data_IF_596261268410
#
_entry.id   IF_596261268410
#
_cell.length_a   1.000
_cell.length_b   1.000
_cell.length_c   1.000
_cell.angle_alpha   90.00
_cell.angle_beta   90.00
_cell.angle_gamma   90.00
#
_symmetry.space_group_name_H-M   'P 1'
#
loop_
_entity.id
_entity.type
_entity.pdbx_description
1 polymer ?
#
# COMPACT_ATOMS: atom_id res chain seq x y z
N UNK A 1 33.50 -0.36 8.37
CA UNK A 1 33.08 0.02 7.14
C UNK A 1 33.88 1.08 6.57
N UNK A 2 34.44 1.24 5.13
CA UNK A 2 34.90 2.46 4.34
C UNK A 2 34.54 4.09 4.56
N UNK A 3 35.37 4.85 4.80
CA UNK A 3 34.46 5.78 4.74
C UNK A 3 33.20 6.30 3.27
N UNK A 4 32.61 7.34 3.05
CA UNK A 4 32.60 7.33 1.86
C UNK A 4 33.33 7.97 1.03
N UNK A 5 34.19 8.60 1.66
CA UNK A 5 34.88 9.04 0.85
C UNK A 5 36.16 8.45 -0.18
N UNK A 6 36.36 7.50 0.82
CA UNK A 6 37.32 6.23 0.37
C UNK A 6 36.11 5.67 -0.56
N UNK A 7 35.50 5.40 -0.61
CA UNK A 7 34.51 4.40 -1.77
C UNK A 7 34.59 5.39 -2.92
N UNK A 8 34.29 6.42 -2.77
CA UNK A 8 33.95 7.53 -4.21
C UNK A 8 35.17 7.91 -4.44
N UNK A 9 36.10 8.03 -3.77
CA UNK A 9 37.71 8.24 -4.48
C UNK A 9 37.84 7.66 -6.13
N UNK A 10 38.20 8.51 -6.52
CA UNK A 10 38.47 8.56 -8.06
C UNK A 10 39.74 7.91 -8.85
N UNK A 11 40.77 7.99 -7.70
CA UNK A 11 41.51 7.04 -7.84
C UNK A 11 41.26 5.72 -8.58
N UNK A 12 40.35 5.43 -7.99
CA UNK A 12 39.94 3.79 -7.95
C UNK A 12 38.89 3.70 -8.71
N UNK A 13 39.25 2.41 -9.78
CA UNK A 13 38.41 2.17 -10.64
C UNK A 13 36.65 2.16 -10.60
N UNK A 14 36.12 2.49 -11.17
CA UNK A 14 34.32 2.73 -11.31
C UNK A 14 33.97 1.45 -10.73
N UNK A 15 34.15 -0.11 -11.56
CA UNK A 15 33.46 -1.14 -11.14
C UNK A 15 33.86 -1.28 -9.35
N UNK A 16 34.88 -0.36 -8.61
CA UNK A 16 35.60 -1.24 -7.35
C UNK A 16 34.44 -0.25 -6.69
N UNK A 17 33.96 0.48 -7.01
CA UNK A 17 33.58 2.17 -6.47
C UNK A 17 31.57 1.69 -6.51
N UNK A 18 31.28 1.08 -7.57
CA UNK A 18 29.95 0.47 -7.98
C UNK A 18 30.19 -1.13 -7.04
N UNK A 19 30.83 -1.71 -7.07
CA UNK A 19 31.34 -2.73 -5.95
C UNK A 19 30.59 -2.58 -4.46
N UNK A 20 31.21 -1.57 -3.97
CA UNK A 20 31.45 -0.89 -2.75
C UNK A 20 30.04 -0.77 -2.23
N UNK A 21 29.50 -0.22 -3.61
CA UNK A 21 28.14 0.84 -3.32
C UNK A 21 26.88 -0.11 -3.49
N UNK A 22 27.55 -1.47 -4.21
CA UNK A 22 26.14 -2.31 -4.28
C UNK A 22 25.90 -3.24 -2.85
N UNK A 23 27.20 -3.03 -2.02
CA UNK A 23 27.01 -4.19 -0.62
C UNK A 23 26.17 -3.35 0.76
N UNK A 24 24.88 -4.30 0.15
CA UNK A 24 23.55 -3.97 0.94
C UNK A 24 24.18 -3.49 2.43
N UNK A 25 23.18 -2.34 2.97
CA UNK A 25 23.21 -2.69 4.49
C UNK A 25 22.08 -3.11 5.06
N UNK A 26 20.76 -3.49 4.39
CA UNK A 26 19.98 -3.71 4.72
C UNK A 26 19.61 -5.43 4.08
N UNK A 27 18.78 -6.46 4.52
CA UNK A 27 18.88 -7.57 4.51
C UNK A 27 17.36 -7.74 4.34
N UNK A 28 16.35 -7.50 3.55
CA UNK A 28 14.92 -7.43 2.49
C UNK A 28 15.05 -8.75 2.49
N UNK A 29 13.84 -9.64 1.89
CA UNK A 29 13.45 -10.46 1.78
C UNK A 29 13.79 -10.59 -0.05
N UNK A 30 14.35 -11.53 -0.62
CA UNK A 30 14.64 -11.56 -2.55
C UNK A 30 13.62 -11.33 -3.14
N UNK A 31 13.27 -9.86 -4.00
CA UNK A 31 12.01 -9.64 -4.79
C UNK A 31 11.30 -10.95 -5.33
N UNK A 32 12.50 -11.52 -6.57
CA UNK A 32 12.36 -12.75 -6.79
C UNK A 32 11.47 -13.82 -5.89
N UNK A 33 11.53 -13.74 -4.66
CA UNK A 33 10.89 -14.71 -3.83
C UNK A 33 9.54 -14.02 -3.28
N UNK A 34 9.45 -12.66 -3.12
CA UNK A 34 8.12 -12.37 -2.76
C UNK A 34 6.65 -12.42 -3.71
N UNK A 35 7.85 -11.69 -4.96
CA UNK A 35 7.03 -11.74 -6.60
C UNK A 35 6.04 -13.01 -6.56
N UNK A 36 7.21 -14.58 -6.22
CA UNK A 36 5.92 -15.79 -6.81
C UNK A 36 5.36 -15.94 -5.42
N UNK A 37 5.06 -15.34 -4.65
CA UNK A 37 4.05 -15.35 -3.45
C UNK A 37 2.88 -14.65 -3.66
N UNK A 38 2.91 -13.04 -4.17
CA UNK A 38 2.18 -12.12 -4.21
C UNK A 38 1.59 -12.47 -5.55
N UNK A 39 2.54 -12.54 -6.88
CA UNK A 39 0.99 -12.72 -7.95
C UNK A 39 1.04 -14.61 -8.38
N UNK A 40 -0.41 -14.48 -8.38
CA UNK A 40 -1.42 -15.71 -8.18
C UNK A 40 -0.67 -16.63 -9.89
N UNK A 41 -0.47 -15.78 -10.73
CA UNK A 41 0.49 -16.99 -11.85
C UNK A 41 1.65 -17.72 -11.79
N UNK A 42 2.26 -17.08 -11.01
CA UNK A 42 3.57 -17.59 -10.51
C UNK A 42 3.38 -18.28 -8.96
N UNK A 43 2.20 -18.67 -8.36
CA UNK A 43 1.82 -19.74 -7.45
C UNK A 43 2.22 -20.98 -8.05
N UNK A 44 3.52 -22.19 -7.23
CA UNK A 44 3.35 -23.44 -7.47
C UNK A 44 2.14 -23.98 -8.34
N UNK A 45 1.02 -24.00 -7.75
CA UNK A 45 -0.16 -24.62 -8.12
C UNK A 45 -0.36 -24.83 -9.87
N UNK A 46 -0.11 -23.72 -10.58
CA UNK A 46 -0.12 -22.99 -11.87
C UNK A 46 1.36 -23.89 -12.62
N UNK A 47 2.34 -24.18 -11.72
CA UNK A 47 3.64 -25.06 -12.22
C UNK A 47 3.90 -26.48 -12.08
N UNK A 48 2.83 -26.70 -10.95
CA UNK A 48 2.94 -27.92 -10.55
C UNK A 48 2.17 -29.23 -11.59
N UNK A 49 3.06 -29.60 -12.46
CA UNK A 49 2.76 -30.32 -13.32
C UNK A 49 3.26 -31.95 -13.02
N UNK A 50 4.22 -32.19 -11.57
CA UNK A 50 4.37 -33.24 -10.92
C UNK A 50 3.41 -33.79 -9.78
N UNK A 51 2.88 -33.28 -8.89
CA UNK A 51 1.92 -33.90 -8.41
C UNK A 51 0.45 -33.71 -8.63
N UNK A 52 0.38 -32.39 -9.79
CA UNK A 52 -1.40 -32.37 -10.55
C UNK A 52 -0.84 -32.31 -11.69
N UNK A 53 -0.68 -34.03 -12.02
CA UNK A 53 -0.21 -34.69 -13.36
C UNK A 53 -1.68 -34.74 -14.52
N UNK A 54 -1.73 -33.89 -15.64
CA UNK A 54 -2.69 -33.64 -16.52
C UNK A 54 -2.78 -35.61 -16.83
N UNK A 55 -4.01 -35.69 -17.15
CA UNK A 55 -4.59 -37.45 -17.63
C UNK A 55 -4.64 -37.36 -19.01
N UNK A 56 -3.80 -38.32 -19.67
CA UNK A 56 -4.13 -38.56 -20.95
C UNK A 56 -4.90 -39.03 -21.01
N UNK A 57 -6.10 -39.53 -21.90
CA UNK A 57 -6.95 -40.65 -22.79
C UNK A 57 -6.20 -41.34 -23.58
N UNK A 58 -6.87 -42.67 -24.13
CA UNK A 58 -6.59 -43.03 -25.54
C UNK A 58 -6.98 -41.84 -26.47
N UNK A 59 -6.32 -42.19 -27.39
CA UNK A 59 -6.56 -41.36 -28.48
C UNK A 59 -5.95 -39.63 -28.47
N UNK A 60 -4.84 -39.81 -27.75
CA UNK A 60 -4.40 -38.39 -27.24
C UNK A 60 -4.74 -37.12 -27.08
N UNK A 61 -6.17 -37.25 -26.22
CA UNK A 61 -6.75 -36.09 -25.35
C UNK A 61 -6.43 -36.54 -23.86
N UNK A 62 -5.56 -34.83 -23.89
CA UNK A 62 -5.54 -34.84 -22.77
C UNK A 62 -6.77 -33.59 -21.79
N UNK A 63 -6.64 -34.93 -21.09
CA UNK A 63 -7.72 -33.64 -19.71
C UNK A 63 -6.40 -33.08 -18.47
N UNK A 64 -6.69 -31.76 -18.55
CA UNK A 64 -6.25 -30.93 -17.95
C UNK A 64 -6.77 -30.57 -16.32
N UNK A 65 -5.47 -31.12 -15.73
CA UNK A 65 -5.87 -30.88 -13.97
C UNK A 65 -6.29 -29.59 -13.88
N UNK A 66 -7.30 -29.47 -12.93
CA UNK A 66 -7.67 -27.77 -12.18
C UNK A 66 -6.43 -27.56 -11.56
N UNK A 67 -6.24 -26.20 -12.00
CA UNK A 67 -5.29 -25.07 -10.86
C UNK A 67 -5.71 -23.85 -10.82
N UNK A 68 -6.00 -24.02 -9.61
CA UNK A 68 -6.88 -22.77 -9.38
C UNK A 68 -5.92 -21.67 -7.91
N UNK A 69 -5.56 -20.76 -8.49
CA UNK A 69 -4.72 -20.06 -7.62
C UNK A 69 -5.71 -18.62 -7.01
N UNK A 70 -5.39 -18.31 -6.12
CA UNK A 70 -6.16 -17.25 -5.16
C UNK A 70 -4.69 -16.00 -4.78
N UNK A 71 -5.13 -15.23 -4.73
CA UNK A 71 -4.23 -14.07 -4.29
C UNK A 71 -4.55 -13.25 -2.52
N UNK A 72 -4.21 -14.25 -1.99
CA UNK A 72 -4.28 -13.72 -0.83
C UNK A 72 -3.52 -12.89 -0.17
N UNK A 73 -2.46 -13.07 -0.32
CA UNK A 73 -1.06 -12.54 0.25
C UNK A 73 -1.32 -10.92 -0.36
N UNK A 74 -1.84 -10.70 -1.61
CA UNK A 74 -2.02 -9.29 -2.13
C UNK A 74 -2.95 -8.40 -1.73
N UNK A 75 -4.51 -9.47 -1.56
CA UNK A 75 -5.62 -8.84 -0.85
C UNK A 75 -5.00 -8.23 0.51
N UNK A 76 -4.00 -9.02 1.21
CA UNK A 76 -3.80 -8.33 2.37
C UNK A 76 -3.36 -7.48 2.74
N UNK A 77 -2.39 -7.31 1.48
CA UNK A 77 -1.43 -5.86 1.59
C UNK A 77 -2.29 -4.96 1.06
N UNK A 78 -3.11 -5.16 -0.02
CA UNK A 78 -4.03 -3.78 0.06
C UNK A 78 -4.81 -3.41 0.78
N UNK A 79 -5.57 -4.43 2.01
CA UNK A 79 -6.31 -4.25 2.55
C UNK A 79 -5.60 -3.05 4.15
N UNK A 80 -4.50 -3.86 4.04
CA UNK A 80 -3.53 -3.25 5.22
C UNK A 80 -3.18 -1.73 5.11
N UNK A 81 -2.85 -1.46 3.85
CA UNK A 81 -2.73 -0.05 2.87
C UNK A 81 -3.68 1.08 2.76
N UNK A 82 -5.11 -0.27 2.70
CA UNK A 82 -6.33 0.78 2.32
C UNK A 82 -6.48 1.32 3.97
N UNK A 83 -6.46 0.58 4.89
CA UNK A 83 -6.56 0.77 6.70
C UNK A 83 -5.78 1.87 6.91
N UNK A 84 -4.34 2.33 6.08
CA UNK A 84 -3.42 2.75 6.67
C UNK A 84 -3.75 4.39 5.89
N UNK A 85 -3.71 4.53 4.37
CA UNK A 85 -3.74 5.20 3.59
C UNK A 85 -4.90 5.89 2.70
N UNK A 86 -6.05 5.32 2.99
CA UNK A 86 -7.60 5.85 2.36
C UNK A 86 -7.81 6.85 3.31
N UNK A 87 -7.55 6.97 4.16
CA UNK A 87 -7.89 8.39 4.50
C UNK A 87 -6.18 9.13 4.56
N UNK A 88 -6.25 10.40 4.15
CA UNK A 88 -4.82 11.24 4.13
C UNK A 88 -4.14 11.15 5.05
N UNK A 89 -3.00 11.66 5.32
CA UNK A 89 -2.17 11.46 5.99
C UNK A 89 -2.19 13.09 6.67
N UNK A 90 -2.65 12.96 8.07
CA UNK A 90 -3.04 14.40 8.82
C UNK A 90 -1.81 14.72 9.06
N UNK A 91 -1.61 16.29 8.31
CA UNK A 91 0.18 16.63 9.52
C UNK A 91 -0.44 17.94 10.14
N UNK A 92 0.02 17.95 11.47
CA UNK A 92 0.23 18.94 12.23
C UNK A 92 1.12 20.24 12.62
N UNK A 93 0.69 21.47 12.25
CA UNK A 93 1.82 22.12 12.31
C UNK A 93 2.23 23.06 13.44
N UNK A 94 3.08 22.76 14.29
CA UNK A 94 3.51 23.53 15.62
C UNK A 94 3.88 24.66 15.17
N UNK A 95 4.08 25.63 16.13
CA UNK A 95 5.14 26.82 16.40
C UNK A 95 4.76 27.53 15.28
N UNK A 96 3.51 27.92 14.66
CA UNK A 96 3.49 28.85 13.42
C UNK A 96 2.19 30.18 14.35
N UNK A 97 1.49 29.66 15.84
CA UNK A 97 1.02 30.89 16.34
C UNK A 97 1.76 32.57 16.25
N UNK A 98 1.34 33.36 16.02
CA UNK A 98 1.43 34.32 15.92
C UNK A 98 2.53 35.24 14.55
N UNK A 99 3.24 34.24 14.17
CA UNK A 99 4.16 34.55 12.97
C UNK A 99 3.44 34.25 11.59
N UNK A 100 3.23 35.22 10.67
CA UNK A 100 2.91 35.32 9.17
C UNK A 100 3.65 34.36 8.60
N UNK A 101 5.22 34.55 8.58
CA UNK A 101 6.27 33.65 7.94
C UNK A 101 5.93 32.37 8.09
N UNK A 102 5.84 31.68 9.31
CA UNK A 102 5.86 30.40 9.71
C UNK A 102 4.33 30.18 9.09
N UNK A 103 3.39 30.52 9.09
CA UNK A 103 2.47 30.62 7.87
C UNK A 103 1.73 30.03 6.89
N UNK A 104 3.03 30.79 6.02
CA UNK A 104 3.26 30.88 4.94
C UNK A 104 4.00 29.74 4.21
N UNK A 105 4.61 29.30 5.52
CA UNK A 105 5.97 27.89 4.90
C UNK A 105 5.20 27.04 5.58
N UNK A 106 3.92 26.68 6.54
CA UNK A 106 3.33 25.67 6.40
C UNK A 106 2.57 25.42 5.19
N UNK A 107 1.75 26.63 4.85
CA UNK A 107 0.43 26.92 3.58
C UNK A 107 1.53 26.35 2.30
N UNK A 108 2.86 26.45 2.05
CA UNK A 108 3.57 26.12 1.21
C UNK A 108 4.21 24.65 1.30
N UNK A 109 4.37 23.99 2.04
CA UNK A 109 4.60 22.92 2.17
C UNK A 109 3.04 22.04 1.92
N UNK A 110 1.93 22.31 2.77
CA UNK A 110 1.06 21.51 1.59
C UNK A 110 0.55 21.69 0.37
N UNK A 111 1.19 22.90 -0.33
CA UNK A 111 0.51 23.27 -1.72
C UNK A 111 1.69 22.52 -2.20
N UNK A 112 2.64 22.49 -2.05
CA UNK A 112 3.98 21.67 -2.42
C UNK A 112 3.63 19.80 -2.41
N UNK A 113 3.00 19.16 -1.31
CA UNK A 113 2.32 18.45 -1.02
C UNK A 113 0.84 18.03 -1.94
N UNK A 114 0.00 19.13 -2.45
CA UNK A 114 -1.31 18.99 -3.10
C UNK A 114 -0.76 18.72 -4.61
N UNK A 115 0.09 19.81 -5.29
CA UNK A 115 0.61 19.82 -6.24
C UNK A 115 1.67 18.27 -6.86
N UNK A 116 1.96 17.56 -5.74
CA UNK A 116 2.69 16.32 -5.90
C UNK A 116 1.66 14.60 -5.94
N UNK A 117 0.55 15.34 -5.28
CA UNK A 117 -0.74 14.00 -5.47
C UNK A 117 -0.15 13.03 -4.45
N UNK A 118 0.60 13.50 -3.51
CA UNK A 118 1.02 13.02 -2.24
C UNK A 118 0.23 11.67 -1.43
N UNK A 119 -1.46 11.98 -1.57
CA UNK A 119 -2.29 11.19 -1.23
C UNK A 119 -2.18 9.89 -2.33
N UNK A 120 -2.22 9.91 -3.66
CA UNK A 120 -2.07 8.76 -4.60
C UNK A 120 -0.79 8.47 -4.33
N UNK A 121 0.09 9.24 -3.84
CA UNK A 121 1.90 8.18 -4.13
C UNK A 121 1.72 7.83 -2.46
N UNK A 122 1.46 8.37 -2.03
CA UNK A 122 1.18 7.42 -0.28
C UNK A 122 0.70 6.16 -0.51
N UNK A 123 -0.78 6.11 -1.01
CA UNK A 123 -1.39 4.87 -1.57
C UNK A 123 -0.68 3.68 -2.23
N UNK A 124 0.04 4.39 -3.40
CA UNK A 124 0.99 3.41 -4.04
C UNK A 124 2.19 3.41 -3.46
N UNK A 125 3.29 3.80 -2.90
CA UNK A 125 4.58 3.65 -1.95
C UNK A 125 4.16 2.66 -0.91
N UNK A 126 2.87 2.89 -0.12
CA UNK A 126 2.58 2.05 1.08
C UNK A 126 2.23 0.69 0.38
N UNK A 127 1.90 0.43 -0.92
CA UNK A 127 0.93 -1.50 -1.39
C UNK A 127 2.47 -1.40 -1.34
N UNK A 128 3.43 -0.85 -1.87
CA UNK A 128 5.28 -1.46 -2.33
C UNK A 128 5.74 -1.61 -1.49
N UNK A 129 5.54 -1.00 0.11
CA UNK A 129 6.23 -0.97 1.00
C UNK A 129 5.80 -2.48 2.10
N UNK A 130 4.28 -2.55 1.54
CA UNK A 130 3.78 -3.25 2.42
C UNK A 130 4.55 -4.91 1.87
N UNK A 131 4.24 -4.94 0.37
CA UNK A 131 4.78 -6.11 -0.38
C UNK A 131 6.40 -6.29 -0.67
N UNK A 132 6.92 -5.59 -1.28
CA UNK A 132 8.76 -5.41 -1.55
C UNK A 132 9.26 -5.08 -0.74
N UNK A 133 9.10 -4.77 0.42
CA UNK A 133 9.42 -4.41 1.77
C UNK A 133 10.64 -3.19 1.75
N UNK A 134 10.57 -2.55 0.73
CA UNK A 134 11.25 -1.57 0.48
C UNK A 134 10.90 -0.54 -0.58
N UNK A 135 11.21 0.44 -0.42
CA UNK A 135 11.01 2.14 -0.43
C UNK A 135 11.53 3.07 -1.05
N UNK A 136 11.78 3.94 -1.85
CA UNK A 136 12.45 5.29 -1.94
C UNK A 136 11.48 6.80 -3.06
N UNK A 137 11.60 7.30 -1.94
CA UNK A 137 10.92 8.30 -2.35
C UNK A 137 12.00 9.42 -2.65
N UNK A 138 12.40 9.51 -4.03
CA UNK A 138 13.43 10.93 -5.11
C UNK A 138 12.41 12.07 -4.57
N UNK A 139 12.86 13.20 -4.16
CA UNK A 139 12.53 14.68 -4.65
C UNK A 139 13.35 15.65 -5.28
N UNK A 140 13.01 16.05 -6.90
CA UNK A 140 13.87 16.29 -7.80
C UNK A 140 12.97 17.95 -8.32
N UNK A 141 13.76 18.84 -8.71
CA UNK A 141 13.41 19.82 -9.27
C UNK A 141 13.31 19.77 -10.93
N UNK A 142 12.59 20.60 -11.31
CA UNK A 142 12.48 20.63 -13.00
C UNK A 142 12.29 22.62 -13.23
N UNK A 143 13.47 22.85 -13.71
CA UNK A 143 13.69 24.31 -13.95
C UNK A 143 12.20 24.56 -14.77
N UNK A 144 10.67 25.61 -14.28
CA UNK A 144 9.90 26.03 -14.58
C UNK A 144 9.37 26.83 -13.88
N UNK A 145 9.39 28.08 -14.27
CA UNK A 145 9.19 29.03 -13.49
C UNK A 145 6.98 28.82 -13.15
N UNK A 146 7.28 28.84 -11.79
CA UNK A 146 5.85 28.97 -11.11
C UNK A 146 5.29 29.76 -9.89
N UNK A 147 4.44 30.04 -9.78
CA UNK A 147 3.97 30.52 -8.54
C UNK A 147 3.00 29.45 -7.56
N UNK A 148 2.90 27.97 -7.78
CA UNK A 148 2.22 26.97 -6.87
C UNK A 148 2.37 27.17 -5.77
N UNK A 149 3.65 27.88 -5.23
CA UNK A 149 3.78 26.94 -3.80
C UNK A 149 3.51 28.38 -2.68
N UNK A 150 2.57 30.05 -2.96
CA UNK A 150 2.45 30.70 -2.91
C UNK A 150 3.96 31.98 -2.55
N UNK A 151 4.33 31.60 -3.45
CA UNK A 151 6.06 32.47 -3.74
C UNK A 151 6.23 32.18 -5.40
N UNK A 152 7.28 33.32 -6.06
CA UNK A 152 7.91 33.24 -7.55
C UNK A 152 8.62 32.17 -7.06
N UNK A 153 8.86 31.12 -7.64
CA UNK A 153 9.90 29.87 -7.82
C UNK A 153 10.36 29.36 -9.37
N UNK A 154 11.29 29.92 -9.27
CA UNK A 154 12.26 29.35 -10.99
C UNK A 154 11.90 27.80 -11.02
N UNK A 155 11.52 27.18 -9.87
CA UNK A 155 11.52 25.44 -10.06
C UNK A 155 10.54 24.85 -9.29
N UNK A 156 10.25 23.91 -10.33
CA UNK A 156 9.09 23.19 -9.89
C UNK A 156 9.65 21.47 -8.96
N UNK A 157 9.03 21.44 -7.85
CA UNK A 157 9.50 20.44 -7.34
C UNK A 157 8.26 19.10 -7.50
N UNK A 158 9.14 18.04 -7.85
CA UNK A 158 8.41 16.95 -8.28
C UNK A 158 8.86 15.71 -7.15
N UNK A 159 8.31 15.10 -7.08
CA UNK A 159 8.95 13.34 -6.58
C UNK A 159 8.52 11.88 -7.52
N UNK A 160 9.50 11.35 -7.12
CA UNK A 160 8.85 9.83 -7.92
C UNK A 160 9.43 8.66 -7.07
N UNK A 161 9.02 7.79 -6.72
CA UNK A 161 8.70 6.71 -5.82
C UNK A 161 9.36 5.69 -6.45
N UNK A 162 10.72 4.89 -6.12
CA UNK A 162 10.94 3.75 -6.73
C UNK A 162 10.92 2.35 -5.72
N UNK A 163 10.50 1.18 -6.32
CA UNK A 163 10.67 -0.18 -5.62
C UNK A 163 10.87 -0.73 -6.42
N UNK A 164 11.78 -2.15 -6.03
CA UNK A 164 11.33 -3.48 -6.63
C UNK A 164 9.82 -3.77 -7.50
N UNK A 165 8.96 -3.64 -6.53
CA UNK A 165 7.35 -4.16 -7.25
C UNK A 165 7.06 -3.38 -8.59
N UNK A 166 7.29 -2.02 -9.19
CA UNK A 166 6.58 -1.27 -9.69
C UNK A 166 7.91 -1.16 -11.20
N UNK A 167 9.39 -0.85 -11.02
CA UNK A 167 10.17 -0.90 -11.42
C UNK A 167 11.31 -1.45 -11.73
N UNK A 168 11.33 -2.44 -11.58
CA UNK A 168 12.23 -3.79 -11.45
C UNK A 168 13.81 -3.42 -10.70
N UNK A 169 13.81 -2.01 -9.78
CA UNK A 169 15.07 -1.73 -9.76
C UNK A 169 15.38 -2.65 -8.73
N UNK A 170 16.83 -2.07 -8.52
CA UNK A 170 17.17 -2.74 -6.83
C UNK A 170 17.82 -1.44 -6.02
N UNK A 171 17.01 -1.06 -4.98
CA UNK A 171 17.61 -0.19 -3.89
C UNK A 171 19.13 -0.65 -3.07
N UNK A 172 20.18 -0.08 -3.25
CA UNK A 172 21.30 0.29 -2.34
C UNK A 172 21.53 1.00 -1.06
N UNK A 173 21.05 0.94 -0.22
CA UNK A 173 21.26 2.24 0.83
C UNK A 173 22.81 2.00 1.42
N UNK A 174 23.75 2.80 1.59
CA UNK A 174 24.69 2.51 2.01
C UNK A 174 24.42 3.39 3.92
N UNK A 175 24.46 3.22 4.91
CA UNK A 175 24.09 3.03 5.99
C UNK A 175 25.51 3.44 6.94
N UNK A 176 25.43 4.44 7.56
CA UNK A 176 26.78 4.50 8.78
C UNK A 176 26.63 3.32 9.87
N UNK A 177 27.79 3.52 10.47
CA UNK A 177 27.57 2.80 12.02
C UNK A 177 26.66 3.45 12.93
N UNK A 178 25.78 4.20 12.76
CA UNK A 178 24.49 4.53 13.66
C UNK A 178 23.60 4.68 13.07
N UNK A 179 23.07 3.93 11.94
CA UNK A 179 22.57 3.34 10.78
C UNK A 179 21.66 5.06 10.09
N UNK A 180 22.61 6.18 10.18
CA UNK A 180 22.28 6.90 9.00
C UNK A 180 22.40 6.61 7.76
N UNK A 181 22.05 7.27 6.93
CA UNK A 181 21.88 7.22 5.43
C UNK A 181 22.70 7.89 5.10
N UNK A 182 24.82 7.70 4.52
CA UNK A 182 25.33 8.73 4.03
C UNK A 182 24.77 8.57 2.31
N UNK A 183 24.50 7.42 1.79
CA UNK A 183 24.28 7.48 0.33
C UNK A 183 23.40 6.94 -0.25
N UNK A 184 22.23 6.76 -1.20
CA UNK A 184 21.42 6.13 -1.75
C UNK A 184 22.01 5.59 -3.26
N UNK A 185 21.60 4.32 -3.40
CA UNK A 185 22.02 3.94 -4.90
C UNK A 185 20.69 3.14 -5.91
N UNK A 186 20.56 3.31 -7.05
CA UNK A 186 19.83 2.72 -7.79
C UNK A 186 19.85 2.10 -8.80
N UNK A 187 20.19 0.83 -8.95
CA UNK A 187 20.59 -0.22 -10.22
C UNK A 187 18.86 -0.18 -10.79
N UNK A 188 18.87 0.02 -12.56
CA UNK A 188 17.75 -0.34 -13.28
C UNK A 188 18.63 -0.45 -14.43
N UNK A 189 17.24 -1.08 -15.20
CA UNK A 189 17.86 -1.51 -16.90
C UNK A 189 16.89 -0.95 -17.76
N UNK A 190 16.83 0.22 -18.34
CA UNK A 190 16.34 0.54 -19.40
C UNK A 190 16.50 0.52 -21.20
N UNK A 191 15.27 0.34 -21.42
CA UNK A 191 14.92 0.11 -23.14
C UNK A 191 15.35 1.06 -23.83
N UNK A 192 16.65 1.32 -24.19
CA UNK A 192 17.04 2.45 -25.27
C UNK A 192 17.17 1.76 -26.35
N UNK A 193 16.44 2.32 -27.36
CA UNK A 193 15.79 1.83 -28.42
C UNK A 193 15.36 -0.12 -28.69
N UNK A 194 16.25 -0.73 -28.64
CA UNK A 194 16.27 -2.17 -28.67
C UNK A 194 17.39 -2.75 -27.92
N UNK A 195 17.74 -2.24 -27.19
CA UNK A 195 19.23 -2.36 -26.37
C UNK A 195 18.70 -2.44 -24.75
N UNK A 196 18.71 -3.19 -24.09
CA UNK A 196 18.94 -3.48 -22.81
C UNK A 196 20.31 -2.28 -21.68
N UNK A 197 19.83 -0.89 -21.10
CA UNK A 197 21.13 -0.71 -20.83
C UNK A 197 20.99 -0.70 -18.98
N UNK A 198 22.08 -1.08 -18.75
CA UNK A 198 22.39 -1.05 -17.16
C UNK A 198 22.52 0.28 -16.81
N UNK A 199 21.67 1.35 -15.83
CA UNK A 199 21.98 2.25 -14.82
C UNK A 199 22.40 1.89 -13.49
N UNK A 200 23.17 2.82 -12.84
CA UNK A 200 23.37 2.67 -11.81
C UNK A 200 23.45 4.71 -11.02
N UNK A 201 22.33 4.95 -10.09
CA UNK A 201 22.51 6.33 -9.85
C UNK A 201 22.88 5.91 -8.02
N UNK A 202 23.49 6.94 -7.92
CA UNK A 202 23.77 7.50 -6.37
C UNK A 202 24.15 8.58 -5.86
N UNK A 203 23.19 8.71 -4.97
CA UNK A 203 23.06 10.46 -4.47
C UNK A 203 23.50 10.85 -3.62
N UNK A 204 24.16 11.53 -2.98
CA UNK A 204 25.00 11.89 -1.94
C UNK A 204 24.05 13.11 -1.17
N UNK A 205 24.87 13.40 -0.51
CA UNK A 205 23.90 15.07 0.26
C UNK A 205 24.81 15.83 -0.65
N UNK A 206 25.87 16.07 -1.57
CA UNK A 206 26.49 17.13 -1.86
C UNK A 206 26.25 16.67 -3.37
N UNK A 207 26.33 15.28 -4.21
CA UNK A 207 26.66 15.58 -5.38
C UNK A 207 25.85 14.10 -5.77
N UNK A 208 25.16 14.03 -6.92
CA UNK A 208 24.42 13.39 -7.42
C UNK A 208 25.34 12.42 -9.08
N UNK A 209 25.32 10.87 -8.74
CA UNK A 209 26.25 10.29 -9.68
C UNK A 209 25.09 9.76 -10.74
N UNK A 210 26.03 8.93 -11.67
CA UNK A 210 25.21 8.87 -12.68
C UNK A 210 26.14 7.68 -14.11
N UNK A 211 25.94 6.47 -13.60
CA UNK A 211 27.01 5.70 -14.56
C UNK A 211 26.41 4.96 -15.43
N UNK A 212 26.51 4.63 -16.69
CA UNK A 212 26.21 4.34 -17.68
C UNK A 212 27.07 2.72 -17.86
N UNK A 213 26.66 1.27 -18.09
CA UNK A 213 27.23 0.10 -18.53
C UNK A 213 27.20 -0.03 -19.89
N UNK A 214 28.55 0.24 -20.40
CA UNK A 214 28.79 -0.06 -21.80
C UNK A 214 29.08 -1.59 -21.99
N UNK A 215 28.93 -2.32 -23.19
CA UNK A 215 29.15 -3.53 -23.39
C UNK A 215 30.62 -3.60 -23.48
N UNK A 216 31.65 -2.94 -23.80
CA UNK A 216 33.14 -2.90 -24.33
C UNK A 216 33.90 -2.54 -23.44
N UNK A 217 33.61 -1.90 -22.35
CA UNK A 217 34.05 -0.85 -21.46
C UNK A 217 34.36 -0.82 -19.78
N UNK A 218 33.17 -1.29 -19.57
CA UNK A 218 32.19 -1.73 -17.90
C UNK A 218 31.65 0.00 -17.83
N UNK A 219 31.36 0.38 -16.56
CA UNK A 219 31.19 1.03 -15.98
C UNK A 219 31.51 2.40 -16.61
N UNK A 220 30.93 3.38 -16.89
CA UNK A 220 31.33 4.97 -17.50
C UNK A 220 30.67 6.07 -16.89
N UNK A 221 31.28 6.99 -16.36
CA UNK A 221 30.09 8.51 -16.06
C UNK A 221 29.32 8.81 -17.55
N UNK A 222 28.06 8.96 -17.12
CA UNK A 222 27.15 9.63 -18.09
C UNK A 222 27.11 11.39 -17.24
N UNK A 223 26.86 11.54 -16.39
CA UNK A 223 27.01 13.22 -15.91
C UNK A 223 28.59 13.66 -15.92
N UNK A 224 29.22 14.26 -16.88
CA UNK A 224 30.57 14.65 -16.54
C UNK A 224 30.43 16.11 -17.08
N UNK A 225 30.66 16.98 -16.66
CA UNK A 225 31.09 18.58 -17.21
C UNK A 225 32.30 18.81 -17.49
N UNK A 226 33.32 19.38 -18.26
CA UNK A 226 34.18 19.98 -18.15
C UNK A 226 33.85 21.35 -17.80
N UNK A 227 34.64 22.23 -17.64
CA UNK A 227 34.58 23.74 -17.63
C UNK A 227 35.42 24.28 -18.63
N UNK A 228 35.29 25.35 -18.89
CA UNK A 228 36.18 26.17 -19.70
C UNK A 228 37.95 26.48 -19.45
N UNK A 229 38.35 25.62 -18.43
CA UNK A 229 39.48 25.65 -17.47
C UNK A 229 40.05 24.34 -17.35
N UNK A 230 39.50 23.41 -18.33
CA UNK A 230 39.74 22.09 -18.16
C UNK A 230 39.56 21.42 -17.11
N UNK A 231 39.35 21.29 -16.06
CA UNK A 231 38.59 20.70 -14.99
C UNK A 231 37.11 20.08 -14.93
N UNK A 232 37.05 18.76 -15.09
CA UNK A 232 36.51 17.93 -14.99
C UNK A 232 35.63 17.64 -14.06
N UNK A 233 33.93 18.11 -13.64
CA UNK A 233 33.28 18.09 -12.89
C UNK A 233 32.61 16.59 -13.26
N UNK A 234 32.14 15.88 -12.36
CA UNK A 234 31.80 14.40 -12.62
C UNK A 234 30.25 14.51 -11.37
N UNK A 235 29.49 13.97 -12.39
CA UNK A 235 28.21 14.37 -11.00
C UNK A 235 27.32 15.53 -11.06
N UNK A 236 26.28 15.76 -10.95
CA UNK A 236 25.15 16.84 -10.74
C UNK A 236 25.47 17.35 -9.27
N UNK A 237 25.49 18.70 -8.99
CA UNK A 237 25.58 19.06 -7.63
C UNK A 237 24.16 19.46 -6.50
N UNK A 238 23.81 18.83 -5.56
CA UNK A 238 22.66 18.63 -4.89
C UNK A 238 22.83 20.06 -4.44
N UNK A 239 22.49 21.31 -4.57
CA UNK A 239 22.65 22.86 -3.81
C UNK A 239 21.59 22.61 -2.20
N UNK A 240 20.82 21.53 -2.03
CA UNK A 240 20.26 21.28 -0.78
C UNK A 240 21.09 20.70 0.84
N UNK A 241 22.15 20.18 0.07
CA UNK A 241 22.92 19.45 1.33
C UNK A 241 22.74 18.52 2.15
N UNK A 242 21.74 17.84 1.59
CA UNK A 242 21.09 16.60 2.09
C UNK A 242 20.92 15.68 0.53
N UNK A 243 20.76 14.72 1.10
CA UNK A 243 20.15 13.79 0.13
C UNK A 243 19.00 13.52 0.00
N UNK A 244 18.68 14.10 -1.27
CA UNK A 244 17.12 14.37 -1.57
C UNK A 244 15.97 13.20 -1.85
N UNK A 245 15.83 12.50 -1.16
CA UNK A 245 15.03 11.24 -0.76
C UNK A 245 14.51 10.81 0.83
N UNK A 246 13.81 10.00 0.54
CA UNK A 246 13.66 9.33 1.81
C UNK A 246 13.70 7.93 1.54
N UNK A 247 14.55 6.80 2.22
CA UNK A 247 14.12 5.19 2.33
C UNK A 247 13.30 4.89 3.67
N UNK A 248 12.82 3.83 3.27
CA UNK A 248 12.45 3.02 4.43
C UNK A 248 12.16 1.20 3.74
N UNK A 249 12.50 0.71 4.72
CA UNK A 249 12.36 -0.56 4.87
C UNK A 249 11.67 -2.03 5.73
N UNK A 250 11.99 -3.01 5.45
CA UNK A 250 11.36 -4.12 6.32
C UNK A 250 12.02 -5.31 6.49
N UNK A 251 12.02 -5.53 7.56
CA UNK A 251 13.18 -7.59 7.69
C UNK A 251 11.85 -8.04 6.55
N UNK A 252 10.75 -8.08 7.02
CA UNK A 252 9.54 -8.93 6.48
C UNK A 252 8.12 -8.38 5.65
N UNK A 253 7.44 -9.20 4.84
CA UNK A 253 6.57 -8.46 4.31
C UNK A 253 5.46 -8.94 5.01
N UNK A 254 4.45 -8.38 5.04
CA UNK A 254 2.89 -7.96 6.02
C UNK A 254 2.65 -9.48 5.94
N UNK A 255 2.74 -10.49 5.09
CA UNK A 255 2.43 -11.92 5.41
C UNK A 255 3.47 -12.52 6.16
N UNK A 256 3.80 -12.69 6.76
CA UNK A 256 4.82 -12.89 7.62
C UNK A 256 4.75 -14.66 8.02
N UNK A 257 3.56 -14.43 9.00
CA UNK A 257 2.90 -15.76 10.01
C UNK A 257 3.03 -17.44 9.11
N UNK A 258 3.78 -17.51 8.03
CA UNK A 258 3.43 -19.12 7.58
C UNK A 258 2.49 -19.00 6.86
N UNK A 259 1.83 -17.94 6.51
CA UNK A 259 0.54 -17.50 5.60
C UNK A 259 0.58 -18.02 4.00
N UNK A 260 1.83 -18.00 3.41
CA UNK A 260 1.79 -18.82 2.22
C UNK A 260 1.40 -20.15 2.27
N UNK A 261 1.93 -20.42 3.03
CA UNK A 261 1.34 -22.46 3.05
C UNK A 261 0.23 -22.40 3.57
N UNK A 262 -0.49 -21.55 4.31
CA UNK A 262 -2.15 -21.71 4.52
C UNK A 262 -2.51 -21.55 3.25
N UNK A 263 -2.45 -20.98 2.28
CA UNK A 263 -2.77 -20.06 0.86
C UNK A 263 -2.86 -21.51 0.02
N UNK A 264 -1.64 -22.22 -0.20
CA UNK A 264 -1.14 -22.99 -0.79
C UNK A 264 -1.70 -24.27 -0.70
N UNK A 265 -2.21 -24.60 0.55
CA UNK A 265 -3.05 -25.94 1.02
C UNK A 265 -4.43 -25.10 0.53
N UNK A 266 -4.91 -24.44 0.72
CA UNK A 266 -6.43 -23.87 0.23
C UNK A 266 -6.38 -24.24 -1.25
N UNK A 267 -5.17 -23.46 -2.32
CA UNK A 267 -5.14 -23.53 -3.87
C UNK A 267 -5.13 -25.61 -3.95
N UNK A 268 -4.54 -25.92 -3.44
CA UNK A 268 -4.51 -27.42 -3.51
C UNK A 268 -5.87 -28.19 -3.29
N UNK A 269 -6.14 -27.94 -2.33
CA UNK A 269 -7.58 -28.55 -1.58
C UNK A 269 -8.20 -28.17 -2.57
N UNK A 270 -8.74 -26.53 -3.17
CA UNK A 270 -9.80 -26.69 -3.75
C UNK A 270 -9.54 -26.39 -5.08
N UNK A 271 -8.33 -26.98 -5.46
CA UNK A 271 -8.14 -27.28 -6.82
C UNK A 271 -8.44 -29.02 -6.95
N UNK A 272 -8.24 -29.72 -6.02
CA UNK A 272 -8.61 -31.24 -6.12
C UNK A 272 -10.41 -31.46 -6.02
N UNK A 273 -10.87 -30.77 -5.16
CA UNK A 273 -12.06 -30.42 -5.18
C UNK A 273 -12.99 -30.07 -6.74
N UNK A 274 -12.23 -29.28 -6.96
CA UNK A 274 -12.72 -28.76 -8.50
C UNK A 274 -12.95 -29.99 -9.43
N UNK A 275 -11.39 -30.66 -9.61
CA UNK A 275 -11.34 -31.89 -10.67
C UNK A 275 -12.45 -33.33 -9.95
N UNK A 276 -12.62 -33.21 -9.19
CA UNK A 276 -13.75 -34.02 -8.37
C UNK A 276 -15.34 -34.28 -8.63
N UNK A 277 -15.44 -32.44 -8.53
CA UNK A 277 -16.41 -31.93 -8.93
C UNK A 277 -17.11 -32.20 -10.39
N UNK A 278 -16.06 -31.83 -11.37
CA UNK A 278 -15.43 -32.31 -12.79
C UNK A 278 -15.68 -33.11 -12.86
N UNK A 279 -15.22 -34.09 -12.69
CA UNK A 279 -15.47 -35.84 -13.08
C UNK A 279 -17.04 -36.21 -12.56
N UNK A 280 -17.73 -35.76 -11.55
CA UNK A 280 -19.07 -36.72 -10.90
C UNK A 280 -19.84 -35.98 -11.63
N UNK A 281 -19.75 -34.59 -12.53
CA UNK A 281 -20.64 -33.83 -12.65
C UNK A 281 -21.80 -34.17 -13.32
N UNK A 282 -21.53 -35.65 -14.06
CA UNK A 282 -22.49 -36.29 -14.67
C UNK A 282 -22.43 -37.64 -13.77
N UNK A 283 -24.03 -37.89 -13.87
CA UNK A 283 -24.25 -38.92 -13.04
C UNK A 283 -24.37 -40.33 -13.85
N UNK A 284 -23.58 -40.95 -12.67
CA UNK A 284 -23.40 -42.70 -13.18
C UNK A 284 -24.15 -43.43 -12.82
N UNK A 285 -24.83 -44.41 -13.70
CA UNK A 285 -25.36 -45.19 -13.34
C UNK A 285 -24.99 -46.55 -13.22
N UNK A 286 -25.39 -47.05 -11.99
CA UNK A 286 -24.64 -48.41 -10.93
C UNK A 286 -26.19 -49.53 -11.74
N UNK A 287 -25.71 -50.23 -12.65
CA UNK A 287 -26.61 -51.23 -12.99
C UNK A 287 -25.81 -53.33 -12.34
N UNK A 288 -26.26 -53.64 -11.26
CA UNK A 288 -26.07 -54.29 -10.61
C UNK A 288 -27.37 -55.68 -11.44
N UNK A 289 -26.57 -56.79 -11.83
CA UNK A 289 -26.97 -58.14 -12.20
C UNK A 289 -27.11 -58.25 -13.54
N UNK A 290 -26.66 -57.00 -14.25
CA UNK A 290 -26.66 -57.40 -16.19
C UNK A 290 -27.83 -56.78 -16.87
N UNK A 291 -27.78 -55.98 -17.40
CA UNK A 291 -28.81 -55.53 -17.91
C UNK A 291 -29.48 -56.32 -19.35
N UNK A 292 -30.75 -56.55 -19.13
CA UNK A 292 -31.37 -57.43 -19.95
C UNK A 292 -31.94 -56.71 -21.18
N UNK A 293 -31.69 -55.82 -22.29
CA UNK A 293 -32.25 -55.22 -23.28
C UNK A 293 -31.24 -54.29 -23.71
N UNK A 294 -31.77 -53.41 -24.84
CA UNK A 294 -30.91 -52.01 -25.37
C UNK A 294 -32.09 -50.97 -25.42
N UNK A 295 -31.64 -49.90 -24.40
CA UNK A 295 -32.63 -49.01 -24.34
C UNK A 295 -32.19 -47.57 -25.44
N UNK A 296 -32.85 -47.11 -26.46
CA UNK A 296 -32.67 -45.64 -26.88
C UNK A 296 -33.36 -44.28 -26.60
N UNK A 297 -32.54 -43.67 -26.78
CA UNK A 297 -33.04 -42.29 -26.16
C UNK A 297 -34.17 -41.80 -27.28
N UNK A 298 -35.99 -41.84 -26.60
CA UNK A 298 -36.88 -41.83 -27.24
C UNK A 298 -38.27 -41.95 -26.71
N UNK A 299 -38.27 -43.44 -25.94
CA UNK A 299 -39.15 -44.28 -25.54
C UNK A 299 -40.18 -43.59 -24.11
N UNK A 300 -41.14 -43.14 -24.82
CA UNK A 300 -42.46 -43.25 -23.91
C UNK A 300 -42.10 -43.64 -22.39
N UNK A 301 -41.72 -44.83 -22.34
CA UNK A 301 -41.84 -45.98 -21.23
C UNK A 301 -40.03 -46.24 -20.91
N UNK A 302 -39.49 -45.49 -20.11
CA UNK A 302 -38.17 -46.03 -19.71
C UNK A 302 -38.57 -47.78 -19.01
N UNK A 303 -37.85 -48.30 -18.57
CA UNK A 303 -37.85 -49.69 -17.62
C UNK A 303 -36.83 -50.64 -17.97
N UNK A 304 -35.55 -50.03 -16.87
CA UNK A 304 -34.85 -51.15 -16.10
C UNK A 304 -34.93 -52.34 -16.16
N UNK A 305 -34.78 -53.49 -17.01
CA UNK A 305 -34.50 -55.11 -16.66
C UNK A 305 -33.33 -55.65 -16.26
N UNK A 306 -33.35 -55.85 -15.04
CA UNK A 306 -31.91 -56.38 -14.28
C UNK A 306 -32.41 -57.86 -13.89
N UNK A 307 -31.53 -58.68 -14.29
CA UNK A 307 -31.06 -59.85 -13.83
C UNK A 307 -30.57 -60.55 -12.52
N UNK A 308 -31.37 -61.42 -12.03
CA UNK A 308 -30.69 -62.24 -10.91
C UNK A 308 -30.57 -61.03 -9.64
N UNK A 309 -32.05 -60.82 -9.29
CA UNK A 309 -32.37 -59.66 -8.40
C UNK A 309 -31.40 -58.26 -8.17
N UNK A 310 -31.05 -58.12 -9.36
CA UNK A 310 -30.05 -56.95 -9.53
C UNK A 310 -31.05 -55.34 -9.14
N UNK A 311 -30.10 -54.85 -9.06
CA UNK A 311 -30.82 -53.56 -8.33
C UNK A 311 -30.17 -51.88 -9.56
N UNK A 312 -31.22 -50.91 -9.74
CA UNK A 312 -30.27 -49.78 -10.99
C UNK A 312 -30.51 -48.60 -9.64
N UNK A 313 -29.05 -48.10 -9.12
CA UNK A 313 -28.45 -47.30 -8.56
C UNK A 313 -27.94 -46.10 -9.51
N UNK A 314 -28.36 -44.71 -8.41
CA UNK A 314 -27.02 -43.81 -9.05
C UNK A 314 -26.05 -43.87 -8.44
N UNK A 315 -24.84 -43.94 -8.64
CA UNK A 315 -23.67 -43.78 -7.72
C UNK A 315 -23.69 -42.50 -7.39
N UNK A 316 -24.08 -42.28 -6.25
CA UNK A 316 -23.77 -41.20 -5.53
C UNK A 316 -22.63 -40.97 -4.77
N UNK A 317 -21.68 -40.19 -4.53
CA UNK A 317 -20.39 -40.29 -4.03
C UNK A 317 -20.87 -39.60 -2.41
N UNK A 318 -20.19 -40.30 -1.50
CA UNK A 318 -20.89 -39.92 -0.30
C UNK A 318 -19.39 -39.43 0.77
N UNK A 319 -18.35 -38.40 0.08
CA UNK A 319 -17.58 -38.17 0.42
C UNK A 319 -17.81 -36.83 2.02
N UNK A 320 -17.08 -36.64 2.55
CA UNK A 320 -17.42 -35.65 3.07
C UNK A 320 -17.12 -33.93 2.63
N UNK A 321 -17.87 -33.29 2.04
CA UNK A 321 -17.66 -32.52 1.42
C UNK A 321 -17.59 -30.95 2.70
N UNK A 322 -18.74 -31.61 3.36
CA UNK A 322 -18.61 -30.91 5.04
C UNK A 322 -17.22 -30.42 5.97
N UNK A 323 -16.52 -32.03 5.64
CA UNK A 323 -15.02 -31.46 6.15
C UNK A 323 -14.25 -31.05 5.06
N UNK A 324 -13.85 -31.12 3.98
CA UNK A 324 -13.57 -30.07 3.11
C UNK A 324 -13.73 -28.90 3.03
N UNK A 325 -14.86 -28.58 2.95
CA UNK A 325 -15.16 -26.96 3.25
C UNK A 325 -14.77 -26.28 4.86
N UNK A 326 -15.08 -27.23 6.15
CA UNK A 326 -14.71 -26.89 6.85
C UNK A 326 -13.23 -26.69 7.04
N UNK A 327 -12.28 -27.61 6.21
CA UNK A 327 -10.95 -27.08 6.62
C UNK A 327 -10.45 -26.08 5.66
N UNK A 328 -11.09 -25.70 4.19
CA UNK A 328 -10.75 -24.75 3.79
C UNK A 328 -11.71 -23.19 4.57
N UNK A 329 -12.73 -23.34 4.62
CA UNK A 329 -13.22 -22.30 6.13
C UNK A 329 -11.75 -22.18 7.33
N UNK A 330 -11.85 -22.80 7.61
CA UNK A 330 -10.79 -22.73 8.99
C UNK A 330 -9.36 -22.45 8.44
N UNK A 331 -9.11 -22.33 7.01
CA UNK A 331 -7.53 -22.36 6.91
C UNK A 331 -7.53 -20.52 6.15
N UNK A 332 -8.79 -20.73 6.06
CA UNK A 332 -9.02 -18.80 5.45
C UNK A 332 -9.15 -18.46 6.95
N UNK A 333 -9.79 -18.51 8.12
CA UNK A 333 -10.32 -17.82 9.01
C UNK A 333 -8.24 -17.53 9.79
N UNK A 334 -7.90 -18.69 9.86
CA UNK A 334 -6.55 -18.53 10.62
C UNK A 334 -5.77 -17.42 9.78
N UNK A 335 -5.71 -17.95 8.37
CA UNK A 335 -5.22 -16.73 7.66
C UNK A 335 -5.18 -15.53 8.28
N UNK A 336 -6.35 -14.85 8.27
CA UNK A 336 -6.99 -13.66 8.81
C UNK A 336 -6.76 -13.48 10.34
N UNK A 337 -6.72 -14.23 11.27
CA UNK A 337 -6.51 -14.37 12.74
C UNK A 337 -4.82 -13.78 12.54
N UNK A 338 -3.68 -14.40 11.82
CA UNK A 338 -2.49 -14.63 11.90
C UNK A 338 -2.36 -13.30 11.45
N UNK A 339 -2.75 -12.54 10.52
CA UNK A 339 -2.33 -11.39 9.88
C UNK A 339 -3.18 -10.20 10.49
N UNK A 340 -4.06 -10.10 11.64
CA UNK A 340 -4.18 -9.44 12.65
C UNK A 340 -5.82 -8.65 11.42
N UNK A 341 -6.18 -8.85 10.89
CA UNK A 341 -7.09 -8.47 9.86
C UNK A 341 -8.40 -9.49 9.54
N UNK A 342 -9.23 -8.75 9.46
CA UNK A 342 -11.01 -9.05 9.83
C UNK A 342 -11.10 -9.20 8.01
N UNK A 343 -11.72 -10.17 8.19
CA UNK A 343 -12.43 -10.95 7.04
C UNK A 343 -13.87 -9.62 6.90
N UNK A 344 -13.73 -8.94 5.90
CA UNK A 344 -14.11 -8.30 5.49
C UNK A 344 -15.12 -8.81 4.02
N UNK A 345 -14.93 -10.42 3.49
CA UNK A 345 -15.91 -10.62 3.02
C UNK A 345 -18.03 -10.37 2.66
N UNK A 346 -18.06 -9.95 1.69
CA UNK A 346 -19.98 -9.57 1.69
C UNK A 346 -20.66 -10.84 2.16
N UNK A 347 -20.12 -11.54 2.79
CA UNK A 347 -21.11 -12.76 3.28
C UNK A 347 -20.90 -12.58 4.78
N UNK A 348 -19.73 -11.92 4.95
CA UNK A 348 -19.27 -11.95 6.46
C UNK A 348 -20.07 -10.71 7.48
N UNK A 349 -19.64 -9.33 5.99
CA UNK A 349 -20.32 -8.55 6.40
C UNK A 349 -22.18 -8.62 6.64
N UNK A 350 -22.90 -9.40 5.88
CA UNK A 350 -24.07 -9.52 5.88
C UNK A 350 -24.61 -10.57 7.17
N UNK A 351 -23.58 -11.33 7.51
CA UNK A 351 -23.92 -11.99 8.83
C UNK A 351 -23.69 -11.12 9.91
N UNK A 352 -22.74 -10.27 10.07
CA UNK A 352 -22.82 -9.49 10.95
C UNK A 352 -23.85 -8.29 11.66
N UNK A 353 -24.53 -8.47 10.37
CA UNK A 353 -26.09 -7.45 10.22
C UNK A 353 -25.86 -6.21 10.61
N UNK A 354 -26.70 -5.26 10.99
CA UNK A 354 -25.98 -3.65 11.25
C UNK A 354 -26.02 -3.46 12.84
N UNK A 355 -24.69 -4.19 13.15
CA UNK A 355 -23.96 -3.71 13.90
C UNK A 355 -23.61 -1.92 14.58
N UNK A 356 -23.77 -2.09 15.64
CA UNK A 356 -23.71 -0.93 16.38
C UNK A 356 -22.05 0.00 16.10
N UNK A 357 -21.73 1.21 16.25
CA UNK A 357 -20.81 1.71 16.28
C UNK A 357 -19.30 1.23 16.57
N UNK A 358 -19.95 0.88 18.25
CA UNK A 358 -18.78 0.52 19.31
C UNK A 358 -18.98 -0.89 19.06
N UNK A 359 -19.26 -1.83 18.36
CA UNK A 359 -19.04 -2.96 17.98
C UNK A 359 -18.32 -3.45 16.69
N UNK A 360 -18.39 -2.52 15.66
CA UNK A 360 -17.76 -2.12 14.73
C UNK A 360 -16.03 -1.78 15.13
N UNK A 361 -15.79 -1.07 16.05
CA UNK A 361 -14.88 -1.06 16.25
C UNK A 361 -13.86 -2.29 16.99
N UNK A 362 -15.05 -3.28 17.91
CA UNK A 362 -14.66 -4.55 18.61
C UNK A 362 -14.08 -4.99 17.37
N UNK A 363 -14.87 -5.50 16.37
CA UNK A 363 -14.06 -6.25 14.97
C UNK A 363 -12.85 -5.82 14.60
N UNK A 364 -13.26 -4.39 14.46
CA UNK A 364 -11.85 -4.19 13.96
C UNK A 364 -10.50 -3.85 14.54
N UNK A 365 -10.55 -3.97 15.77
CA UNK A 365 -9.51 -3.53 16.96
C UNK A 365 -8.10 -3.93 16.55
N UNK A 366 -8.22 -5.34 16.36
CA UNK A 366 -6.46 -5.73 15.74
C UNK A 366 -6.55 -5.30 14.49
N UNK A 367 -7.01 -5.08 13.57
CA UNK A 367 -6.75 -4.11 12.54
C UNK A 367 -5.85 -2.72 12.65
N UNK A 368 -7.23 -2.08 13.64
CA UNK A 368 -6.51 -0.93 14.13
C UNK A 368 -5.16 -1.18 14.96
N UNK A 369 -4.72 -1.95 16.00
CA UNK A 369 -3.72 -2.26 16.46
C UNK A 369 -2.57 -2.36 15.75
N UNK A 370 -2.89 -3.20 14.57
CA UNK A 370 -1.82 -3.38 13.60
C UNK A 370 -1.63 -2.02 12.70
N UNK A 371 -2.29 -1.72 12.33
CA UNK A 371 -2.12 -0.25 11.66
C UNK A 371 -1.75 0.86 12.15
N UNK A 372 -1.61 0.58 13.84
CA UNK A 372 -0.88 1.71 14.68
C UNK A 372 0.64 1.42 14.49
N UNK A 373 0.87 -0.11 14.41
CA UNK A 373 2.28 -0.57 14.50
C UNK A 373 3.13 -0.05 13.10
N UNK A 374 2.42 -0.90 12.23
CA UNK A 374 2.74 -0.63 10.74
C UNK A 374 2.88 0.58 9.89
N UNK A 375 2.22 2.06 10.82
CA UNK A 375 2.46 3.57 10.77
C UNK A 375 3.54 3.86 11.13
N UNK A 376 4.43 3.37 12.01
CA UNK A 376 5.42 3.71 13.12
C UNK A 376 6.79 3.96 11.85
N UNK A 377 7.27 3.00 10.98
CA UNK A 377 7.86 3.03 9.78
C UNK A 377 8.19 4.02 8.85
N UNK A 378 6.71 4.06 8.63
CA UNK A 378 6.09 5.39 7.66
C UNK A 378 5.55 6.80 8.17
N UNK A 379 5.60 6.79 9.46
CA UNK A 379 5.99 8.52 10.06
C UNK A 379 6.99 9.02 9.75
N UNK A 380 8.26 7.89 10.22
CA UNK A 380 9.84 7.93 10.32
C UNK A 380 10.14 8.92 8.77
N UNK A 381 9.70 7.78 8.21
CA UNK A 381 9.57 8.43 6.37
C UNK A 381 9.22 9.34 6.29
N UNK A 382 7.85 9.93 6.12
CA UNK A 382 7.27 11.19 5.93
C UNK A 382 8.04 12.30 6.89
N UNK A 383 8.42 12.04 7.82
CA UNK A 383 9.23 13.32 8.65
C UNK A 383 10.78 13.21 8.11
N UNK A 384 11.48 12.39 7.48
CA UNK A 384 12.65 12.66 6.50
C UNK A 384 12.02 13.26 5.24
N UNK A 385 11.16 12.85 5.29
CA UNK A 385 10.70 13.54 3.67
C UNK A 385 10.33 14.67 3.96
N UNK A 386 9.61 14.96 4.61
CA UNK A 386 9.60 16.70 5.13
C UNK A 386 10.60 17.22 5.51
N UNK A 387 11.28 16.95 5.99
CA UNK A 387 12.81 17.60 6.05
C UNK A 387 13.68 17.85 4.73
N UNK A 388 13.68 16.94 4.04
CA UNK A 388 14.22 17.18 2.34
C UNK A 388 13.26 18.33 1.73
N UNK A 389 11.59 18.46 2.02
CA UNK A 389 11.14 19.17 1.30
C UNK A 389 11.37 20.79 1.83
N UNK A 390 11.40 21.38 3.52
CA UNK A 390 12.00 22.02 4.16
C UNK A 390 13.15 22.53 3.95
N UNK A 391 14.44 21.44 3.05
CA UNK A 391 16.08 21.83 2.69
C UNK A 391 15.49 22.48 1.15
N UNK A 392 14.33 21.95 0.23
CA UNK A 392 14.17 22.68 -0.98
C UNK A 392 13.89 23.80 -1.31
N UNK A 393 12.92 23.90 0.42
CA UNK A 393 12.45 25.11 0.34
C UNK A 393 12.96 26.42 0.83
N UNK A 394 14.11 26.09 1.83
CA UNK A 394 15.22 27.01 2.11
C UNK A 394 15.56 27.75 0.61
N UNK A 395 16.24 27.00 -0.04
CA UNK A 395 17.18 27.23 -1.55
C UNK A 395 16.57 27.93 -2.18
N UNK A 396 14.70 27.30 -2.40
CA UNK A 396 13.79 28.55 -3.57
C UNK A 396 13.29 29.81 -3.20
N UNK A 397 13.54 30.06 -1.47
CA UNK A 397 12.97 31.18 -0.59
C UNK A 397 14.27 31.52 -0.28
N UNK A 398 15.35 32.31 0.02
CA UNK A 398 16.47 32.66 0.68
C UNK A 398 15.72 33.72 1.95
N UNK A 399 14.54 34.12 1.97
CA UNK A 399 14.31 34.99 2.85
C UNK A 399 13.53 34.24 4.27
N UNK A 400 12.84 33.05 3.78
CA UNK A 400 12.53 32.29 4.77
C UNK A 400 13.24 31.05 5.63
N UNK A 401 14.58 31.45 5.02
CA UNK A 401 15.64 30.03 5.35
C UNK A 401 16.10 30.18 6.85
N UNK A 402 15.68 31.28 7.93
CA UNK A 402 15.69 31.38 9.07
C UNK A 402 14.74 30.64 9.82
N UNK A 403 13.42 30.88 9.44
CA UNK A 403 12.26 30.22 9.75
C UNK A 403 12.02 28.64 9.54
N UNK A 404 12.17 28.54 8.84
CA UNK A 404 11.84 26.95 8.17
C UNK A 404 12.51 25.96 8.95
N UNK A 405 13.50 25.82 9.85
CA UNK A 405 13.62 24.97 10.94
C UNK A 405 12.42 25.22 12.17
N UNK A 406 11.80 26.18 12.33
CA UNK A 406 11.26 26.73 13.59
C UNK A 406 9.86 25.99 13.22
N UNK A 407 9.62 25.51 12.09
CA UNK A 407 7.97 25.01 11.62
C UNK A 407 8.64 23.68 12.32
N UNK A 408 7.33 22.98 13.18
CA UNK A 408 7.80 21.90 13.71
C UNK A 408 6.67 20.71 12.80
N UNK A 409 6.47 20.02 11.96
CA UNK A 409 5.59 19.27 11.63
C UNK A 409 5.27 17.56 11.79
N UNK A 410 4.49 17.50 12.58
CA UNK A 410 4.25 16.54 13.15
C UNK A 410 3.61 15.27 12.02
N UNK A 411 3.35 13.97 11.77
CA UNK A 411 2.34 13.47 10.65
C UNK A 411 1.66 12.55 11.46
N UNK A 412 0.41 12.15 11.55
CA UNK A 412 -0.61 11.24 12.00
C UNK A 412 -1.14 10.78 11.31
N UNK A 413 -0.95 9.20 10.96
CA UNK A 413 -1.79 8.16 10.04
C UNK A 413 -3.20 7.44 11.01
N UNK A 414 -4.29 8.14 10.24
CA UNK A 414 -5.30 7.89 10.92
C UNK A 414 -5.85 6.65 9.99
N UNK A 415 -6.31 5.28 11.23
CA UNK A 415 -6.80 4.30 10.37
C UNK A 415 -8.22 4.26 9.86
N UNK A 416 -8.17 3.86 8.84
CA UNK A 416 -10.20 3.98 8.18
C UNK A 416 -10.52 3.15 8.85
N UNK A 417 -12.08 3.58 9.51
CA UNK A 417 -12.86 3.38 9.85
C UNK A 417 -14.41 3.99 9.67
N UNK A 418 -15.19 2.74 9.08
CA UNK A 418 -17.04 3.26 8.72
C UNK A 418 -17.40 4.19 10.15
N UNK A 419 -17.21 5.81 9.76
CA UNK A 419 -17.93 6.40 10.59
C UNK A 419 -19.41 6.05 10.60
N UNK A 420 -20.16 6.14 11.58
CA UNK A 420 -21.97 6.59 11.54
C UNK A 420 -21.93 8.02 12.33
N UNK A 421 -22.71 9.09 11.09
CA UNK A 421 -23.02 10.55 11.36
C UNK A 421 -23.82 10.48 12.57
N UNK A 422 -24.75 9.38 12.45
CA UNK A 422 -25.60 10.07 13.40
C UNK A 422 -24.90 9.74 15.00
N UNK A 423 -24.31 8.71 15.16
CA UNK A 423 -23.54 8.49 16.07
C UNK A 423 -22.61 9.61 16.74
N UNK A 424 -21.97 10.27 15.86
CA UNK A 424 -21.27 11.22 16.04
C UNK A 424 -21.66 12.65 16.20
N UNK A 425 -22.89 13.23 15.52
CA UNK A 425 -23.72 14.18 16.13
C UNK A 425 -24.64 13.94 17.43
N UNK A 426 -24.90 13.00 17.80
CA UNK A 426 -25.13 12.21 19.10
C UNK A 426 -24.43 12.43 20.46
N UNK A 427 -22.95 11.83 19.75
CA UNK A 427 -21.53 11.90 20.89
C UNK A 427 -21.41 13.80 21.30
N UNK A 428 -21.27 14.62 19.95
CA UNK A 428 -20.90 16.03 19.92
C UNK A 428 -22.20 17.02 20.58
N UNK A 429 -23.40 16.76 20.58
CA UNK A 429 -24.37 16.85 20.92
C UNK A 429 -24.34 17.04 22.12
N UNK A 430 -24.20 15.25 22.79
CA UNK A 430 -24.03 14.77 24.49
C UNK A 430 -22.53 15.84 25.07
N UNK A 431 -21.66 16.07 24.49
CA UNK A 431 -20.56 16.44 24.94
C UNK A 431 -20.66 18.26 24.75
N UNK A 432 -21.53 19.03 24.23
CA UNK A 432 -21.86 20.24 23.96
C UNK A 432 -22.86 20.62 24.81
N UNK A 433 -23.80 19.61 24.83
CA UNK A 433 -25.22 20.20 25.14
C UNK A 433 -25.81 19.76 26.75
N UNK A 434 -24.71 18.85 27.17
CA UNK A 434 -24.78 18.34 28.51
C UNK A 434 -23.83 18.44 29.84
N UNK A 435 -23.12 18.71 29.83
CA UNK A 435 -22.05 19.70 30.53
C UNK A 435 -20.55 19.85 29.87
N UNK A 436 -20.43 20.97 29.83
CA UNK A 436 -19.01 21.31 28.96
C UNK A 436 -17.64 20.50 29.10
N UNK A 437 -17.13 19.70 27.64
CA UNK A 437 -16.35 18.76 28.08
C UNK A 437 -15.86 19.76 26.66
N UNK A 438 -16.72 20.09 25.25
CA UNK A 438 -16.09 20.62 24.53
C UNK A 438 -16.88 22.21 24.07
N UNK A 439 -16.61 23.13 23.30
CA UNK A 439 -16.54 24.38 23.13
C UNK A 439 -17.94 24.24 21.64
N UNK A 440 -18.65 24.92 21.20
CA UNK A 440 -19.50 25.22 20.28
C UNK A 440 -18.47 24.79 18.76
N UNK A 441 -17.62 25.79 19.18
CA UNK A 441 -16.54 26.26 17.88
C UNK A 441 -15.94 24.78 17.89
N UNK A 442 -15.17 24.29 18.78
CA UNK A 442 -14.11 22.96 18.64
C UNK A 442 -15.17 21.95 18.66
N UNK A 443 -16.29 21.95 18.81
CA UNK A 443 -17.44 20.61 18.07
C UNK A 443 -17.79 21.12 16.74
N UNK A 444 -18.18 22.41 16.06
CA UNK A 444 -18.02 22.21 14.87
C UNK A 444 -16.86 22.01 13.70
N UNK A 445 -15.64 22.72 14.61
CA UNK A 445 -14.32 22.51 14.19
C UNK A 445 -14.11 20.68 14.03
N UNK A 446 -14.29 20.06 15.35
CA UNK A 446 -14.43 18.77 14.95
C UNK A 446 -15.08 17.86 14.05
N UNK A 447 -16.12 17.85 13.75
CA UNK A 447 -17.40 17.95 13.19
C UNK A 447 -16.93 17.57 11.73
N UNK A 448 -15.90 19.12 11.54
CA UNK A 448 -15.12 19.44 10.22
C UNK A 448 -15.83 19.46 8.88
N UNK A 449 -17.50 19.12 8.81
CA UNK A 449 -18.14 19.68 7.55
C UNK A 449 -18.15 21.20 7.22
N UNK A 450 -17.81 21.74 8.21
CA UNK A 450 -17.92 23.08 7.97
C UNK A 450 -16.66 23.47 7.93
N UNK A 451 -16.63 24.44 6.38
CA UNK A 451 -15.57 24.88 5.96
C UNK A 451 -14.70 26.09 6.68
N UNK A 452 -15.67 26.75 7.17
CA UNK A 452 -15.33 27.42 8.55
C UNK A 452 -15.90 27.24 9.47
N UNK A 453 -15.32 27.19 10.84
CA UNK A 453 -16.06 27.16 11.89
C UNK A 453 -16.62 28.28 12.97
N UNK A 454 -15.84 29.51 12.53
CA UNK A 454 -16.16 30.55 13.20
C UNK A 454 -17.31 31.37 12.39
N UNK A 455 -16.89 31.00 11.08
CA UNK A 455 -18.54 32.24 10.52
C UNK A 455 -19.49 31.03 10.66
N UNK A 456 -19.59 29.41 10.88
CA UNK A 456 -20.33 28.96 11.36
C UNK A 456 -21.28 29.23 12.51
N UNK A 457 -20.26 29.15 13.65
CA UNK A 457 -21.05 29.66 15.05
C UNK A 457 -21.17 31.23 15.08
N UNK A 458 -21.16 32.00 14.20
CA UNK A 458 -21.36 33.21 14.25
C UNK A 458 -23.08 33.53 13.60
N UNK A 459 -23.24 32.51 12.65
CA UNK A 459 -24.47 31.95 12.47
C UNK A 459 -25.62 31.27 13.26
N UNK A 460 -25.24 30.37 13.54
CA UNK A 460 -25.66 29.92 15.10
C UNK A 460 -25.95 30.92 16.50
N UNK A 461 -25.05 31.33 16.40
CA UNK A 461 -25.42 32.47 17.58
C UNK A 461 -26.39 33.71 16.64
N UNK A 462 -26.41 33.88 15.14
CA UNK A 462 -27.35 35.47 15.03
C UNK A 462 -28.74 34.34 14.78
N UNK A 463 -29.07 33.27 14.50
CA UNK A 463 -30.35 32.16 14.90
C UNK A 463 -31.21 32.30 16.07
N UNK A 464 -29.78 31.99 16.87
CA UNK A 464 -30.13 31.65 18.69
C UNK A 464 -30.76 33.49 18.94
N UNK A 465 -30.42 34.75 18.63
CA UNK A 465 -30.81 35.61 18.99
C UNK A 465 -31.89 35.99 18.34
N UNK A 466 -31.88 36.04 17.00
CA UNK A 466 -33.53 36.51 16.43
C UNK A 466 -34.61 34.78 16.96
N UNK A 467 -34.34 33.89 17.43
CA UNK A 467 -35.47 32.49 17.79
C UNK A 467 -35.93 33.53 19.60
N UNK A 468 -34.76 33.93 20.14
CA UNK A 468 -35.01 34.44 21.34
C UNK A 468 -36.26 35.55 21.17
N UNK A 469 -35.70 36.42 20.13
CA UNK A 469 -36.43 37.95 20.22
C UNK A 469 -37.91 37.53 19.39
N UNK A 470 -38.04 36.65 18.81
CA UNK A 470 -39.69 35.87 18.35
C UNK A 470 -40.08 35.69 19.44
N UNK A 471 -39.24 34.31 20.20
CA UNK A 471 -40.20 33.68 21.64
C UNK A 471 -40.99 34.64 22.52
N UNK A 472 -39.57 36.22 22.79
CA UNK A 472 -40.15 37.79 23.58
C UNK A 472 -41.61 38.49 23.13
N UNK A 473 -41.23 37.75 21.49
CA UNK A 473 -42.50 38.85 21.26
C UNK A 473 -44.07 37.86 21.33
N UNK A 474 -43.49 36.64 21.26
CA UNK A 474 -45.29 35.80 21.43
C UNK A 474 -45.27 35.85 23.09
N UNK A 475 -44.20 35.82 23.88
CA UNK A 475 -44.81 35.88 25.26
C UNK A 475 -45.39 37.16 25.70
N UNK A 476 -44.95 38.12 25.28
CA UNK A 476 -45.59 39.52 25.44
C UNK A 476 -47.16 39.91 24.56
N UNK A 477 -47.15 39.16 23.19
CA UNK A 477 -48.67 38.81 22.48
C UNK A 477 -49.37 38.11 23.21
N UNK A 478 -49.19 37.04 24.17
CA UNK A 478 -49.79 36.00 24.79
C UNK A 478 -50.39 36.50 25.81
N UNK A 479 -49.56 38.17 26.58
CA UNK A 479 -50.40 38.77 28.18
C UNK A 479 -50.86 39.73 27.52
N UNK A 480 -51.52 40.09 26.72
CA UNK A 480 -52.62 40.75 26.54
C UNK A 480 -53.57 40.37 26.26
#
# INVERSE_FOLDING_TARGET
MKRLDEILDRNRPIDAIISDLQEKSTTPPSWSYLRSVLDPKLHRIIHDTYDRRDKVRGGGKVDKAARLAIGLERLLCKRVNQFTFTLPVKRVYSNIEGNAVRQDIANAIERIYERAHINSVNMRRGFAFFAACEIFTLWYVVKKQNTDYGFNSEYKLRCRTFSPLHDDVVLYPLLDEYDDMIAMSIAYTEKIMDEDVDFFETWTADTHFKWRKEADRGWVDEIVYEDGEGNTTYGDEILIGKIPGSYAWRDNPTWEQGTPQLREDVEYTHSRDSDVVAYNSAPILKVAGGVAGKEEKGETRRVYRVQNGGDVSYVSWNQSQEATKSHIDRSLDLFWQLNQMPDTSFKNMMALGNIGYDARMTVLMDALLRTGEESQPMIEFFERECNVIKAFIKQMNQAWASEVDNVIVTHHIQPYVMRNEEAEINLRMKANGGKAIESQLESIERFGKSKDAQATLEQIQQESAKEKSVQMNSVFEGAM
#
